data_IF_438503123128
#
_entry.id   IF_438503123128
#
_cell.length_a   1.000
_cell.length_b   1.000
_cell.length_c   1.000
_cell.angle_alpha   90.00
_cell.angle_beta   90.00
_cell.angle_gamma   90.00
#
_symmetry.space_group_name_H-M   'P 1'
#
loop_
_entity.id
_entity.type
_entity.pdbx_description
1 polymer ?
#
# COMPACT_ATOMS: atom_id res chain seq x y z
N UNK A 1 -43.93 20.05 -35.03
CA UNK A 1 -43.72 20.47 -33.30
C UNK A 1 -43.48 19.77 -32.44
N UNK A 2 -42.41 19.46 -31.66
CA UNK A 2 -41.79 18.27 -31.05
C UNK A 2 -42.81 18.19 -29.54
N UNK A 3 -43.86 17.22 -29.61
CA UNK A 3 -44.42 16.71 -28.35
C UNK A 3 -43.61 17.49 -26.44
N UNK A 4 -43.95 17.92 -25.75
CA UNK A 4 -43.52 17.86 -24.67
C UNK A 4 -43.08 16.80 -23.69
N UNK A 5 -43.98 15.55 -23.78
CA UNK A 5 -43.92 14.44 -23.44
C UNK A 5 -42.08 13.97 -23.76
N UNK A 6 -42.05 14.22 -25.27
CA UNK A 6 -40.89 13.92 -26.15
C UNK A 6 -39.68 14.73 -25.54
N UNK A 7 -39.98 15.90 -25.47
CA UNK A 7 -38.59 17.28 -24.42
C UNK A 7 -38.60 16.40 -23.13
N UNK A 8 -39.69 16.27 -22.43
CA UNK A 8 -39.14 15.70 -21.07
C UNK A 8 -38.38 13.96 -21.39
N UNK A 9 -38.98 13.45 -21.85
CA UNK A 9 -37.77 11.98 -22.11
C UNK A 9 -36.47 12.55 -22.59
N UNK A 10 -36.20 13.29 -23.84
CA UNK A 10 -34.96 13.68 -23.76
C UNK A 10 -34.04 13.65 -22.93
N UNK A 11 -34.93 15.04 -22.06
CA UNK A 11 -34.10 15.45 -21.25
C UNK A 11 -33.78 14.21 -19.91
N UNK A 12 -34.96 13.56 -19.70
CA UNK A 12 -34.34 12.78 -18.96
C UNK A 12 -32.86 11.75 -19.25
N UNK A 13 -33.26 11.56 -20.64
CA UNK A 13 -32.08 10.44 -21.03
C UNK A 13 -30.84 11.20 -20.88
N UNK A 14 -30.75 12.40 -21.63
CA UNK A 14 -29.90 13.31 -21.21
C UNK A 14 -28.83 13.32 -19.94
N UNK A 15 -30.18 13.83 -19.08
CA UNK A 15 -29.21 13.56 -17.36
C UNK A 15 -29.07 12.76 -16.92
N UNK A 16 -29.70 11.40 -17.23
CA UNK A 16 -28.84 9.71 -17.02
C UNK A 16 -27.63 9.94 -17.73
N UNK A 17 -27.92 9.99 -18.62
CA UNK A 17 -26.45 9.73 -19.61
C UNK A 17 -25.17 10.47 -18.82
N UNK A 18 -25.21 12.37 -18.44
CA UNK A 18 -24.33 12.85 -18.11
C UNK A 18 -24.26 12.57 -16.18
N UNK A 19 -25.34 11.78 -15.87
CA UNK A 19 -24.96 10.90 -14.36
C UNK A 19 -24.24 10.02 -14.70
N UNK A 20 -24.65 9.05 -15.82
CA UNK A 20 -23.55 7.81 -15.67
C UNK A 20 -22.05 8.12 -16.12
N UNK A 21 -21.97 9.04 -16.88
CA UNK A 21 -20.61 9.86 -17.08
C UNK A 21 -19.77 10.08 -15.76
N UNK A 22 -20.70 10.96 -14.97
CA UNK A 22 -19.95 11.46 -13.43
C UNK A 22 -19.63 10.32 -12.88
N UNK A 23 -20.58 9.55 -12.98
CA UNK A 23 -20.23 8.11 -11.66
C UNK A 23 -19.12 7.30 -12.45
N UNK A 24 -19.25 7.22 -13.83
CA UNK A 24 -17.62 6.27 -14.58
C UNK A 24 -16.43 7.26 -13.95
N UNK A 25 -16.58 8.43 -14.46
CA UNK A 25 -15.04 9.18 -13.79
C UNK A 25 -15.16 8.94 -12.57
N UNK A 26 -16.05 8.97 -12.00
CA UNK A 26 -15.38 9.32 -10.32
C UNK A 26 -14.73 7.91 -9.92
N UNK A 27 -15.17 6.69 -10.37
CA UNK A 27 -14.85 5.72 -10.15
C UNK A 27 -13.88 5.14 -11.05
N UNK A 28 -13.37 5.62 -11.73
CA UNK A 28 -12.01 6.04 -12.78
C UNK A 28 -11.13 6.35 -11.55
N UNK A 29 -11.18 7.67 -11.13
CA UNK A 29 -10.58 8.51 -10.51
C UNK A 29 -10.41 7.44 -9.02
N UNK A 30 -10.87 6.99 -8.41
CA UNK A 30 -10.69 6.19 -7.05
C UNK A 30 -9.93 5.07 -7.76
N UNK A 31 -10.06 4.19 -8.88
CA UNK A 31 -9.34 3.14 -9.25
C UNK A 31 -7.97 3.31 -8.84
N UNK A 32 -8.14 4.25 -9.69
CA UNK A 32 -6.43 4.94 -9.97
C UNK A 32 -6.03 5.66 -8.88
N UNK A 33 -6.68 6.24 -7.70
CA UNK A 33 -6.49 6.39 -6.07
C UNK A 33 -5.65 5.20 -5.88
N UNK A 34 -6.62 4.15 -5.73
CA UNK A 34 -6.55 2.75 -5.09
C UNK A 34 -4.93 2.12 -5.79
N UNK A 35 -5.28 2.22 -7.30
CA UNK A 35 -3.79 1.74 -7.79
C UNK A 35 -2.46 2.38 -7.25
N UNK A 36 -2.74 3.27 -6.66
CA UNK A 36 -1.14 4.17 -6.68
C UNK A 36 -0.90 3.50 -5.19
N UNK A 37 -2.63 3.47 -4.41
CA UNK A 37 -2.36 3.17 -2.37
C UNK A 37 -1.20 2.06 -2.76
N UNK A 38 -1.95 1.17 -3.17
CA UNK A 38 -1.54 -0.58 -3.54
C UNK A 38 0.00 -0.49 -4.01
N UNK A 39 0.23 0.28 -4.36
CA UNK A 39 1.47 0.25 -5.73
C UNK A 39 2.74 0.89 -4.46
N UNK A 40 2.01 1.78 -3.57
CA UNK A 40 2.88 1.91 -2.44
C UNK A 40 3.02 1.71 -1.53
N UNK A 41 1.79 0.66 -0.88
CA UNK A 41 1.96 -0.02 -0.13
C UNK A 41 2.87 -1.27 0.18
N UNK A 42 2.56 -2.23 -1.02
CA UNK A 42 3.79 -2.79 -2.17
C UNK A 42 5.22 -2.19 -1.85
N UNK A 43 5.46 -0.99 -1.73
CA UNK A 43 6.90 -0.50 -1.47
C UNK A 43 7.36 -0.39 0.33
N UNK A 44 6.50 0.09 0.52
CA UNK A 44 6.16 0.14 1.77
C UNK A 44 7.07 -1.31 2.39
N UNK A 45 6.00 -2.05 2.14
CA UNK A 45 6.51 -3.67 2.80
C UNK A 45 7.69 -4.01 2.16
N UNK A 46 8.02 -3.80 0.95
CA UNK A 46 9.47 -4.59 0.75
C UNK A 46 10.17 -3.76 1.37
N UNK A 47 10.32 -2.48 1.09
CA UNK A 47 11.31 -1.68 2.57
C UNK A 47 10.93 -1.99 4.08
N UNK A 48 10.13 -2.42 4.79
CA UNK A 48 9.95 -2.34 5.97
C UNK A 48 10.56 -4.42 5.52
N UNK A 49 10.83 -4.97 4.66
CA UNK A 49 11.47 -6.61 5.03
C UNK A 49 13.25 -6.32 4.94
N UNK A 50 13.24 -5.69 3.56
CA UNK A 50 14.64 -5.42 3.87
C UNK A 50 14.82 -4.36 4.90
N UNK A 51 14.47 -3.69 5.91
CA UNK A 51 15.01 -2.90 7.02
C UNK A 51 15.04 -4.42 8.23
N UNK A 52 13.68 -5.00 8.03
CA UNK A 52 14.04 -6.22 9.13
C UNK A 52 15.25 -7.16 9.05
N UNK A 53 15.40 -7.51 7.56
CA UNK A 53 16.42 -8.26 7.51
C UNK A 53 17.97 -7.53 8.27
N UNK A 54 17.98 -6.57 7.58
CA UNK A 54 19.38 -5.66 7.96
C UNK A 54 18.80 -5.37 9.52
N UNK A 55 18.05 -5.78 10.50
CA UNK A 55 17.99 -5.34 11.80
C UNK A 55 18.16 -6.65 12.66
N UNK A 56 17.79 -7.82 11.61
CA UNK A 56 18.23 -9.27 11.87
C UNK A 56 19.46 -9.73 11.93
N UNK A 57 19.73 -9.17 11.06
CA UNK A 57 21.37 -9.68 10.74
C UNK A 57 22.21 -8.93 11.64
N UNK A 58 22.19 -7.69 11.98
CA UNK A 58 22.91 -6.61 12.93
C UNK A 58 22.51 -7.64 14.76
N UNK A 59 21.12 -7.84 15.00
CA UNK A 59 20.61 -8.77 16.14
C UNK A 59 22.03 -10.49 15.94
N UNK A 60 21.91 -10.85 14.97
CA UNK A 60 22.49 -12.02 14.97
C UNK A 60 23.87 -11.77 15.11
N UNK A 61 25.00 -10.73 14.56
CA UNK A 61 26.26 -10.49 14.46
C UNK A 61 26.47 -10.36 15.96
N UNK A 62 25.68 -9.23 16.73
CA UNK A 62 25.62 -9.09 18.30
C UNK A 62 25.50 -10.32 18.87
N UNK A 63 24.44 -11.39 19.42
CA UNK A 63 24.37 -12.45 19.62
C UNK A 63 25.82 -13.34 19.63
N UNK A 64 26.52 -13.35 18.62
CA UNK A 64 27.39 -14.06 18.39
C UNK A 64 28.69 -12.93 19.16
N UNK A 65 28.86 -11.69 19.08
CA UNK A 65 29.67 -11.13 20.02
C UNK A 65 29.59 -11.24 21.16
N UNK A 66 28.41 -11.37 21.75
CA UNK A 66 27.93 -11.50 23.19
C UNK A 66 28.36 -12.67 23.71
N UNK A 67 28.10 -13.86 22.62
CA UNK A 67 29.02 -15.03 23.31
C UNK A 67 29.87 -15.65 23.16
N UNK A 68 30.95 -14.82 21.99
CA UNK A 68 32.26 -15.06 22.11
C UNK A 68 32.97 -14.67 23.22
N UNK A 69 32.09 -13.24 23.54
CA UNK A 69 32.75 -12.51 25.25
C UNK A 69 32.76 -13.04 26.68
N UNK A 70 31.11 -13.54 26.16
CA UNK A 70 30.89 -14.72 27.34
C UNK A 70 32.12 -15.77 27.78
N UNK A 71 32.13 -17.09 26.34
CA UNK A 71 33.25 -17.86 26.28
C UNK A 71 34.31 -17.16 27.06
N UNK A 72 35.03 -16.01 26.72
CA UNK A 72 36.31 -15.41 26.72
C UNK A 72 36.47 -15.57 28.47
N UNK A 73 35.39 -14.63 29.33
CA UNK A 73 35.10 -13.83 30.30
C UNK A 73 35.09 -15.20 31.13
N UNK A 74 34.37 -16.22 31.03
CA UNK A 74 34.29 -17.98 31.81
C UNK A 74 35.43 -18.43 31.28
N UNK A 75 36.23 -18.64 30.69
CA UNK A 75 37.59 -18.87 30.20
C UNK A 75 38.69 -18.30 31.35
N UNK A 76 38.53 -17.02 31.24
CA UNK A 76 39.21 -16.06 32.31
C UNK A 76 39.24 -16.79 33.54
N UNK A 77 37.73 -16.86 33.97
CA UNK A 77 37.62 -17.15 35.06
C UNK A 77 38.03 -18.29 35.91
N UNK A 78 38.31 -19.50 35.12
CA UNK A 78 38.47 -20.82 35.19
C UNK A 78 40.08 -20.91 35.60
N UNK A 79 40.78 -19.73 34.87
CA UNK A 79 42.22 -19.79 35.24
C UNK A 79 42.79 -19.17 36.67
#
# INVERSE_FOLDING_TARGET
MPSPQRCKLEAAVAEAEQQGEAALNEAKCKLAELEGALQQAKQDMARQLKEYQELMNVKLALDIEIATYRRLLEGEEIR
#
